data_IF_151940849018
#
_entry.id   IF_151940849018
#
_cell.length_a   1.000
_cell.length_b   1.000
_cell.length_c   1.000
_cell.angle_alpha   90.00
_cell.angle_beta   90.00
_cell.angle_gamma   90.00
#
_symmetry.space_group_name_H-M   'P 1'
#
loop_
_entity.id
_entity.type
_entity.pdbx_description
1 polymer ?
#
# COMPACT_ATOMS: atom_id res chain seq x y z
N UNK A 1 -15.21 -21.12 18.14
CA UNK A 1 -13.76 -21.12 18.03
C UNK A 1 -13.36 -19.34 18.33
N UNK A 2 -12.82 -18.64 18.75
CA UNK A 2 -12.49 -17.22 18.39
C UNK A 2 -11.90 -16.59 17.32
N UNK A 3 -12.99 -15.91 16.82
CA UNK A 3 -12.32 -15.28 15.70
C UNK A 3 -10.60 -14.80 15.92
N UNK A 4 -9.65 -15.03 15.15
CA UNK A 4 -8.54 -14.61 15.30
C UNK A 4 -7.70 -13.20 14.88
N UNK A 5 -7.93 -12.33 16.22
CA UNK A 5 -7.59 -10.94 15.61
C UNK A 5 -6.26 -11.09 14.86
N UNK A 6 -6.11 -10.98 13.40
CA UNK A 6 -5.02 -10.96 12.75
C UNK A 6 -5.30 -9.28 11.46
N UNK A 7 -4.53 -8.74 11.69
CA UNK A 7 -4.13 -7.68 10.59
C UNK A 7 -3.63 -8.34 8.93
N UNK A 8 -4.32 -7.49 8.33
CA UNK A 8 -4.25 -7.74 6.89
C UNK A 8 -3.83 -6.61 5.88
N UNK A 9 -3.97 -5.67 6.18
CA UNK A 9 -3.92 -4.51 5.34
C UNK A 9 -5.21 -4.20 4.59
N UNK A 10 -5.23 -3.23 4.04
CA UNK A 10 -6.13 -2.99 2.98
C UNK A 10 -6.57 -4.12 1.51
N UNK A 11 -7.52 -4.60 1.49
CA UNK A 11 -7.79 -5.57 0.59
C UNK A 11 -8.80 -5.28 -0.46
N UNK A 12 -8.68 -4.90 -1.61
CA UNK A 12 -9.94 -4.55 -2.57
C UNK A 12 -10.99 -5.97 -3.01
N UNK A 13 -11.93 -5.30 -2.95
CA UNK A 13 -13.26 -6.61 -2.42
C UNK A 13 -14.02 -6.04 -3.99
N UNK A 14 -14.60 -4.97 -4.03
CA UNK A 14 -14.99 -4.62 -4.83
C UNK A 14 -15.38 -3.08 -5.78
N UNK A 15 -16.13 -3.48 -6.56
CA UNK A 15 -16.02 -1.42 -7.11
C UNK A 15 -17.69 -1.05 -6.41
N UNK A 16 -18.03 0.19 -5.97
CA UNK A 16 -19.22 0.33 -5.50
C UNK A 16 -20.17 0.49 -6.86
N UNK A 17 -20.96 0.08 -6.98
CA UNK A 17 -22.00 0.27 -7.86
C UNK A 17 -22.02 -0.53 -9.58
N UNK A 18 -20.38 -1.81 -9.01
CA UNK A 18 -20.43 -2.54 -10.55
C UNK A 18 -20.74 -4.36 -9.59
N UNK A 19 -21.40 -4.71 -10.14
CA UNK A 19 -21.42 -6.40 -9.91
C UNK A 19 -20.03 -7.19 -10.29
N UNK A 20 -18.92 -6.65 -10.91
CA UNK A 20 -17.49 -7.27 -11.69
C UNK A 20 -16.47 -6.69 -10.49
N UNK A 21 -15.87 -7.23 -10.27
CA UNK A 21 -14.52 -7.14 -9.44
C UNK A 21 -12.80 -7.00 -10.73
N UNK A 22 -13.74 -5.84 -10.96
CA UNK A 22 -12.45 -5.53 -12.37
C UNK A 22 -11.81 -4.17 -11.77
N UNK A 23 -11.32 -4.93 -10.24
CA UNK A 23 -10.07 -3.52 -10.00
C UNK A 23 -8.94 -3.56 -10.31
N UNK A 24 -8.88 -2.85 -11.67
CA UNK A 24 -7.57 -2.96 -12.18
C UNK A 24 -6.27 -2.09 -11.22
N UNK A 25 -4.85 -2.25 -11.68
CA UNK A 25 -3.95 -1.68 -11.30
C UNK A 25 -3.52 -0.66 -12.15
N UNK A 26 -3.00 0.56 -11.65
CA UNK A 26 -2.43 1.13 -12.58
C UNK A 26 -1.08 1.31 -11.87
N UNK A 27 0.04 1.57 -12.99
CA UNK A 27 1.64 1.47 -12.37
C UNK A 27 1.86 3.30 -12.06
N UNK A 28 2.89 3.20 -11.19
CA UNK A 28 3.44 4.32 -10.92
C UNK A 28 4.95 4.12 -10.06
N UNK A 29 5.36 4.98 -10.36
CA UNK A 29 6.87 5.10 -10.30
C UNK A 29 6.73 5.40 -8.43
N UNK A 30 7.91 4.16 -8.64
CA UNK A 30 8.54 3.95 -6.93
C UNK A 30 10.00 4.78 -6.80
N UNK A 31 10.75 4.50 -7.85
CA UNK A 31 11.97 5.20 -7.99
C UNK A 31 12.39 5.35 -9.54
N UNK A 32 13.24 6.25 -10.09
CA UNK A 32 13.13 6.77 -11.07
C UNK A 32 14.84 6.19 -12.05
N UNK A 33 15.50 6.15 -10.71
CA UNK A 33 17.26 5.38 -11.11
C UNK A 33 17.90 4.86 -10.37
N UNK A 34 17.20 4.63 -9.36
CA UNK A 34 17.91 4.11 -8.12
C UNK A 34 18.48 4.91 -7.28
N UNK A 35 18.16 6.21 -6.71
CA UNK A 35 18.73 7.02 -6.47
C UNK A 35 17.79 7.42 -4.83
N UNK A 36 18.26 8.15 -4.08
CA UNK A 36 17.62 8.10 -3.11
C UNK A 36 16.38 8.82 -2.71
N UNK A 37 15.89 9.89 -4.27
CA UNK A 37 15.08 10.12 -4.12
C UNK A 37 13.73 9.51 -4.09
N UNK A 38 13.78 8.14 -4.49
CA UNK A 38 12.58 7.10 -3.80
C UNK A 38 12.60 6.84 -2.80
N UNK A 39 11.30 6.00 -2.49
CA UNK A 39 11.19 5.95 -0.47
C UNK A 39 12.05 4.71 -0.26
N UNK A 40 12.72 5.02 1.02
CA UNK A 40 13.59 4.54 1.69
C UNK A 40 12.22 3.35 2.68
N UNK A 41 11.21 3.35 2.85
CA UNK A 41 10.39 2.76 3.46
C UNK A 41 10.29 1.05 2.50
N UNK A 42 9.61 0.58 3.67
CA UNK A 42 9.26 -0.44 3.10
C UNK A 42 7.66 -0.43 2.66
N UNK A 43 6.90 -0.93 1.59
CA UNK A 43 5.51 -0.70 1.20
C UNK A 43 5.23 -2.41 1.25
N UNK A 44 4.33 -2.62 1.84
CA UNK A 44 3.29 -4.01 1.93
C UNK A 44 2.14 -4.23 0.91
N UNK A 45 1.84 -5.18 0.36
CA UNK A 45 0.69 -5.29 0.02
C UNK A 45 -0.61 -5.30 0.77
N UNK A 46 -1.17 -4.28 0.35
CA UNK A 46 -2.64 -3.85 1.17
C UNK A 46 -1.93 -2.68 2.18
N UNK A 47 -0.92 -1.93 1.39
CA UNK A 47 -0.47 -0.40 2.46
C UNK A 47 -1.40 0.56 1.74
N UNK A 48 -2.08 1.41 2.50
CA UNK A 48 -2.16 2.21 1.84
C UNK A 48 -1.02 3.53 1.34
N UNK A 49 -1.24 4.18 0.05
CA UNK A 49 0.31 4.81 -0.49
C UNK A 49 -0.51 6.15 -1.05
N UNK A 50 0.07 7.37 -0.81
CA UNK A 50 0.45 8.69 -0.90
C UNK A 50 1.34 9.08 -2.35
N UNK A 51 0.83 10.27 -3.03
CA UNK A 51 0.99 10.53 -4.70
C UNK A 51 2.11 11.80 -3.34
N UNK A 52 3.89 11.82 -3.95
CA UNK A 52 4.40 12.58 -3.48
C UNK A 52 5.03 13.79 -4.35
N UNK A 53 5.31 14.30 -3.96
CA UNK A 53 5.45 15.96 -4.66
C UNK A 53 6.69 15.90 -5.69
N UNK A 54 7.64 15.19 -5.72
CA UNK A 54 8.52 14.37 -6.51
C UNK A 54 7.57 13.93 -7.80
N UNK A 55 6.25 13.12 -7.79
CA UNK A 55 6.05 12.21 -8.49
C UNK A 55 6.13 11.22 -8.29
N UNK A 56 6.48 10.20 -7.67
CA UNK A 56 7.01 9.23 -7.02
C UNK A 56 5.66 8.69 -5.76
N UNK A 57 5.75 7.65 -5.66
CA UNK A 57 4.58 7.49 -4.37
C UNK A 57 5.41 6.94 -3.22
N UNK A 58 4.79 6.88 -2.04
CA UNK A 58 5.34 6.70 -0.38
C UNK A 58 4.41 6.01 0.12
N UNK A 59 4.61 5.01 1.31
CA UNK A 59 3.87 4.71 2.61
C UNK A 59 3.04 5.76 3.50
N UNK A 60 1.44 5.41 3.44
CA UNK A 60 0.73 6.61 4.71
C UNK A 60 1.80 6.63 5.85
N UNK A 61 1.90 7.71 6.65
CA UNK A 61 2.15 7.98 7.82
C UNK A 61 4.00 8.32 7.81
N UNK A 62 4.24 8.08 6.83
CA UNK A 62 5.97 8.40 6.88
C UNK A 62 6.30 9.50 6.75
N UNK A 63 5.67 10.73 6.29
CA UNK A 63 6.18 11.83 5.64
C UNK A 63 5.13 12.90 6.05
N UNK A 64 3.95 12.71 6.16
CA UNK A 64 2.90 13.67 5.86
C UNK A 64 1.47 13.22 6.79
N UNK A 65 1.74 12.45 7.95
CA UNK A 65 0.82 12.85 9.40
C UNK A 65 -0.24 12.34 9.20
N UNK A 66 -1.14 12.23 7.96
CA UNK A 66 -2.13 11.85 7.71
C UNK A 66 -3.39 12.79 7.29
N UNK A 67 -2.75 13.82 6.77
CA UNK A 67 -2.98 14.83 6.47
C UNK A 67 -3.21 14.95 4.58
N UNK A 68 -2.87 13.81 4.13
CA UNK A 68 -2.55 13.80 3.14
C UNK A 68 -3.14 13.14 1.62
N UNK A 69 -4.13 13.46 0.50
CA UNK A 69 -5.47 12.34 0.05
C UNK A 69 -4.80 11.22 -0.08
N UNK A 70 -5.17 10.06 -0.32
CA UNK A 70 -4.88 8.72 -0.63
C UNK A 70 -4.52 8.76 -2.06
N UNK A 71 -3.94 7.75 -2.34
CA UNK A 71 -3.73 7.93 -4.08
C UNK A 71 -4.37 6.23 -4.03
N UNK A 72 -4.84 5.60 -3.31
CA UNK A 72 -4.64 3.79 -3.58
C UNK A 72 -4.05 2.87 -2.34
N UNK A 73 -4.39 1.86 -3.30
CA UNK A 73 -3.79 0.57 -2.31
C UNK A 73 -2.53 -0.26 -2.99
N UNK A 74 -1.55 0.17 -2.14
CA UNK A 74 -0.21 -0.79 -3.05
C UNK A 74 -0.58 -2.25 -3.44
N UNK A 75 -0.71 -3.18 -4.03
CA UNK A 75 -0.73 -3.96 -4.79
C UNK A 75 0.63 -4.95 -5.25
N UNK A 76 1.74 -4.45 -4.74
CA UNK A 76 3.17 -5.31 -5.68
C UNK A 76 3.87 -3.74 -6.23
N UNK A 77 4.86 -4.90 -6.51
CA UNK A 77 6.20 -4.09 -7.47
C UNK A 77 6.49 -4.86 -8.55
N UNK A 78 6.87 -4.23 -9.45
CA UNK A 78 8.93 -4.48 -9.99
C UNK A 78 9.87 -3.90 -10.36
N UNK A 79 10.76 -4.54 -9.90
CA UNK A 79 12.26 -3.92 -10.08
C UNK A 79 13.42 -4.47 -10.26
N UNK A 80 14.84 -4.10 -10.81
CA UNK A 80 15.43 -5.14 -11.20
C UNK A 80 16.57 -4.39 -10.16
N UNK A 81 16.54 -5.87 -9.06
CA UNK A 81 17.48 -6.20 -7.96
C UNK A 81 18.67 -5.51 -8.48
N UNK A 82 19.91 -5.64 -7.28
CA UNK A 82 20.72 -5.36 -7.19
C UNK A 82 21.65 -6.06 -7.75
N UNK A 83 21.72 -7.30 -8.10
CA UNK A 83 22.69 -8.42 -9.13
C UNK A 83 22.28 -8.07 -10.07
N UNK A 84 21.12 -7.47 -10.82
CA UNK A 84 20.74 -7.29 -11.98
C UNK A 84 19.44 -8.04 -12.41
N UNK A 85 18.94 -8.62 -11.52
CA UNK A 85 17.52 -9.65 -11.93
C UNK A 85 16.55 -8.95 -11.80
N UNK A 86 15.63 -9.20 -13.14
CA UNK A 86 14.23 -8.42 -12.71
C UNK A 86 13.22 -9.18 -11.79
N UNK A 87 12.64 -8.58 -10.73
CA UNK A 87 11.98 -9.51 -9.86
C UNK A 87 10.48 -7.97 -9.83
N UNK A 88 9.92 -9.41 -9.30
CA UNK A 88 8.22 -9.00 -9.21
C UNK A 88 8.11 -9.33 -7.46
N UNK A 89 7.59 -8.41 -6.88
CA UNK A 89 7.79 -8.70 -5.39
C UNK A 89 6.04 -8.02 -4.66
N UNK A 90 5.23 -8.87 -3.68
CA UNK A 90 4.09 -8.56 -3.06
C UNK A 90 4.79 -7.17 -2.11
N UNK A 91 6.44 -6.73 -1.91
CA UNK A 91 6.44 -5.80 -1.39
C UNK A 91 7.76 -4.90 -1.58
N UNK A 92 7.34 -3.83 -1.48
CA UNK A 92 8.66 -2.90 -1.62
C UNK A 92 9.78 -2.85 -0.66
N UNK A 93 11.06 -3.05 -1.18
CA UNK A 93 12.26 -3.61 0.07
C UNK A 93 13.02 -1.92 -0.18
N UNK A 94 12.45 -0.99 -0.60
CA UNK A 94 13.25 0.21 -0.71
C UNK A 94 14.33 0.65 -1.54
N UNK A 95 14.53 1.32 -2.12
CA UNK A 95 15.65 2.36 -3.10
C UNK A 95 16.76 1.65 -2.99
N UNK A 96 17.25 0.97 -1.79
CA UNK A 96 18.45 0.57 -1.72
C UNK A 96 18.72 -1.22 -2.08
N UNK A 97 17.80 -1.80 -2.47
CA UNK A 97 17.86 -2.83 -2.94
C UNK A 97 17.45 -3.12 -4.10
N UNK A 98 17.72 -2.06 -4.65
CA UNK A 98 17.46 -1.70 -6.33
C UNK A 98 18.82 -1.79 -6.74
N UNK A 99 18.73 -2.04 -8.85
CA UNK A 99 19.63 -1.48 -9.18
C UNK A 99 20.15 -0.27 -9.68
N UNK A 100 21.64 0.50 -9.31
CA UNK A 100 21.55 1.98 -9.60
C UNK A 100 21.41 2.47 -11.10
N UNK A 101 20.56 3.00 -11.42
CA UNK A 101 19.97 3.45 -12.77
C UNK A 101 19.12 2.80 -13.12
N UNK A 102 18.39 2.23 -12.78
CA UNK A 102 16.71 1.49 -13.01
C UNK A 102 15.99 2.21 -12.30
N UNK A 103 14.42 1.85 -12.99
CA UNK A 103 13.54 2.21 -12.52
C UNK A 103 12.39 1.25 -11.47
N UNK A 104 11.59 2.06 -10.69
CA UNK A 104 10.76 0.62 -10.31
C UNK A 104 9.31 1.35 -10.17
N UNK A 105 8.74 0.04 -10.60
CA UNK A 105 7.38 0.37 -10.29
C UNK A 105 6.03 -0.23 -9.64
N UNK A 106 5.61 0.65 -8.94
CA UNK A 106 4.48 0.00 -8.20
C UNK A 106 3.08 -0.44 -8.69
N UNK A 107 2.10 -1.37 -8.60
CA UNK A 107 1.06 -1.53 -9.00
C UNK A 107 0.28 -1.32 -7.90
N UNK A 108 -0.75 -0.47 -8.07
CA UNK A 108 -1.44 0.41 -7.17
C UNK A 108 -2.61 0.35 -7.21
N UNK A 109 -3.95 -0.24 -6.93
CA UNK A 109 -5.56 -0.30 -7.17
C UNK A 109 -5.95 1.34 -6.35
N UNK A 110 -6.46 2.15 -7.29
CA UNK A 110 -6.50 3.77 -7.80
C UNK A 110 -7.77 3.69 -7.51
N UNK A 111 -8.74 3.44 -7.79
CA UNK A 111 -10.11 3.35 -8.33
C UNK A 111 -10.34 3.99 -7.48
N UNK A 112 -11.38 5.43 -7.63
CA UNK A 112 -12.12 5.63 -6.25
C UNK A 112 -13.55 5.33 -5.48
N UNK A 113 -13.79 4.52 -6.80
CA UNK A 113 -15.14 3.60 -6.19
C UNK A 113 -14.60 2.13 -5.84
N UNK A 114 -13.69 2.17 -5.51
CA UNK A 114 -13.36 0.65 -5.18
C UNK A 114 -13.17 0.26 -3.51
N UNK A 115 -14.02 -0.70 -3.13
CA UNK A 115 -14.19 -0.94 -1.92
C UNK A 115 -13.36 -1.84 -0.92
N UNK A 116 -12.94 -1.67 -0.05
CA UNK A 116 -11.71 -2.26 0.65
C UNK A 116 -12.16 -3.12 2.03
N UNK A 117 -12.01 -4.49 2.20
CA UNK A 117 -11.84 -4.67 3.36
C UNK A 117 -10.49 -4.42 4.07
N UNK A 118 -10.52 -4.18 5.70
CA UNK A 118 -9.88 -3.77 6.55
C UNK A 118 -10.20 -4.50 8.09
N UNK A 119 -9.10 -5.10 8.67
CA UNK A 119 -9.30 -5.38 9.83
C UNK A 119 -9.18 -4.10 10.82
N UNK A 120 -10.53 -3.85 12.23
CA UNK A 120 -9.98 -3.09 13.04
C UNK A 120 -9.30 -3.66 14.06
N UNK A 121 -8.37 -2.55 14.60
CA UNK A 121 -7.61 -3.20 15.84
C UNK A 121 -8.83 -3.08 17.13
N UNK A 122 -10.08 -2.60 17.11
CA UNK A 122 -10.89 -2.91 18.79
C UNK A 122 -11.98 -2.89 17.79
N UNK A 123 -13.31 -2.86 18.90
CA UNK A 123 -14.97 -3.32 18.31
C UNK A 123 -15.10 -1.57 17.86
N UNK A 124 -15.99 -1.96 16.64
CA UNK A 124 -16.34 -0.77 16.22
C UNK A 124 -17.64 -1.03 17.01
N UNK A 125 -18.58 0.65 17.15
CA UNK A 125 -19.58 0.70 17.53
C UNK A 125 -20.54 0.88 16.42
N UNK A 126 -21.44 0.53 16.58
CA UNK A 126 -22.53 0.83 15.49
C UNK A 126 -22.75 2.51 15.10
N UNK A 127 -22.20 3.38 15.92
CA UNK A 127 -22.33 4.78 15.77
C UNK A 127 -21.19 5.04 14.76
N UNK A 128 -20.42 4.11 14.62
CA UNK A 128 -19.19 4.28 13.27
C UNK A 128 -19.43 3.93 11.79
N UNK A 129 -21.26 3.00 11.45
CA UNK A 129 -21.31 3.03 10.69
C UNK A 129 -21.96 4.90 10.12
N UNK A 130 -20.82 5.13 8.48
CA UNK A 130 -21.52 6.02 8.04
C UNK A 130 -19.84 7.37 8.57
N UNK A 131 -19.51 7.11 9.42
CA UNK A 131 -18.46 7.87 10.09
C UNK A 131 -17.12 7.40 8.96
N UNK A 132 -16.57 8.80 9.22
CA UNK A 132 -14.74 8.29 8.64
C UNK A 132 -14.00 7.38 9.76
N UNK A 133 -13.25 6.62 9.39
CA UNK A 133 -12.32 5.76 10.34
C UNK A 133 -11.14 6.20 9.94
N UNK A 134 -10.34 6.57 10.94
CA UNK A 134 -8.25 6.35 10.67
C UNK A 134 -8.16 5.23 10.46
N UNK A 135 -6.90 5.43 9.75
CA UNK A 135 -5.89 4.53 9.72
C UNK A 135 -5.08 4.61 10.41
N UNK A 136 -4.56 3.32 11.79
CA UNK A 136 -3.65 2.89 12.39
C UNK A 136 -2.34 3.53 12.41
N UNK A 137 -2.11 4.50 13.23
CA UNK A 137 -0.80 5.39 12.54
C UNK A 137 0.66 4.92 12.48
N UNK A 138 0.65 3.30 12.72
CA UNK A 138 1.91 2.74 12.43
C UNK A 138 1.34 1.55 11.01
N UNK A 139 1.29 1.77 10.05
CA UNK A 139 1.36 0.80 8.79
C UNK A 139 2.63 -0.21 8.75
N UNK A 140 2.73 -1.08 9.23
CA UNK A 140 3.33 -2.12 8.89
C UNK A 140 3.44 -3.24 8.50
N UNK A 141 4.40 -4.60 8.17
CA UNK A 141 4.43 -5.79 7.66
C UNK A 141 5.10 -6.72 7.73
N UNK A 142 4.97 -7.67 6.92
CA UNK A 142 6.23 -8.86 7.26
C UNK A 142 6.83 -8.87 5.65
N UNK A 143 7.88 -8.86 5.65
CA UNK A 143 8.25 -8.92 4.57
C UNK A 143 8.67 -10.96 3.85
N UNK A 144 8.71 -11.80 5.03
CA UNK A 144 8.21 -12.90 4.71
C UNK A 144 7.00 -13.18 3.62
N UNK A 145 5.79 -12.97 4.26
CA UNK A 145 4.59 -12.65 3.61
C UNK A 145 4.28 -11.73 2.30
N UNK A 146 5.28 -10.62 2.29
CA UNK A 146 4.76 -9.50 1.80
C UNK A 146 3.42 -8.93 1.98
N UNK A 147 2.84 -8.78 2.92
CA UNK A 147 1.53 -8.23 3.06
C UNK A 147 1.54 -7.38 4.06
N UNK A 148 0.51 -6.23 4.32
CA UNK A 148 0.62 -5.17 5.23
C UNK A 148 0.02 -6.08 6.39
N UNK A 149 -0.32 -4.95 7.74
CA UNK A 149 -0.16 -5.47 8.70
C UNK A 149 -0.94 -4.26 9.48
N UNK A 150 -1.96 -3.33 8.48
CA UNK A 150 -2.83 -2.01 8.71
C UNK A 150 -3.74 -2.47 9.11
N UNK A 151 -3.88 -1.51 9.91
CA UNK A 151 -6.00 -1.59 10.54
C UNK A 151 -6.25 -0.29 10.68
N UNK A 152 -7.49 -0.19 11.00
CA UNK A 152 -7.78 0.91 11.28
C UNK A 152 -8.71 0.84 12.71
N UNK A 153 -8.39 2.43 13.33
CA UNK A 153 -8.13 2.73 14.61
C UNK A 153 -8.82 3.83 15.24
#
# INVERSE_FOLDING_TARGET
MANIDAAFGLRPYERSGSNYNNQGVNAYPLNFDGSSAGSTSLIWTGSPVIPLASGLIDIVGNANGGTVPLLGVFMGCRYIATDGTPTWSAYWPGYAAIKSSTEATAFVADNPHALYVINADGALPDAALFANANLATAITGTNTSGYSLGELG
#
